data_IF_065570527947
#
_entry.id   IF_065570527947
#
_cell.length_a   1.000
_cell.length_b   1.000
_cell.length_c   1.000
_cell.angle_alpha   90.00
_cell.angle_beta   90.00
_cell.angle_gamma   90.00
#
_symmetry.space_group_name_H-M   'P 1'
#
loop_
_entity.id
_entity.type
_entity.pdbx_description
1 polymer ?
#
# COMPACT_ATOMS: atom_id res chain seq x y z
N UNK A 1 -15.00 11.54 10.43
CA UNK A 1 -14.51 12.41 11.42
C UNK A 1 -14.74 12.35 12.89
N UNK A 2 -13.93 11.79 12.99
CA UNK A 2 -14.18 11.58 15.23
C UNK A 2 -13.03 12.84 15.15
N UNK A 3 -14.23 13.28 16.78
CA UNK A 3 -13.71 14.28 17.34
C UNK A 3 -14.38 15.99 16.30
N UNK A 4 -14.74 15.74 15.06
CA UNK A 4 -15.98 17.15 14.70
C UNK A 4 -17.26 17.31 16.02
N UNK A 5 -17.05 18.34 16.19
CA UNK A 5 -18.52 19.18 16.94
C UNK A 5 -19.45 18.43 16.48
N UNK A 6 -19.86 18.15 14.91
CA UNK A 6 -21.17 17.38 14.27
C UNK A 6 -21.29 16.04 14.91
N UNK A 7 -20.72 15.59 15.33
CA UNK A 7 -20.57 14.24 15.49
C UNK A 7 -21.14 14.15 16.83
N UNK A 8 -20.77 15.05 17.24
CA UNK A 8 -21.39 15.23 18.70
C UNK A 8 -22.88 16.05 18.86
N UNK A 9 -23.15 16.93 18.02
CA UNK A 9 -24.79 16.97 17.59
C UNK A 9 -25.70 16.50 17.24
N UNK A 10 -24.70 15.27 16.45
CA UNK A 10 -25.45 14.42 15.58
C UNK A 10 -25.92 13.24 16.92
N UNK A 11 -24.86 13.06 17.67
CA UNK A 11 -25.47 11.90 18.47
C UNK A 11 -26.60 12.23 19.74
N UNK A 12 -26.11 13.82 20.10
CA UNK A 12 -27.00 14.07 21.07
C UNK A 12 -28.55 13.89 20.98
N UNK A 13 -28.71 14.34 19.50
CA UNK A 13 -30.17 14.53 18.39
C UNK A 13 -30.46 12.56 18.27
N UNK A 14 -29.65 11.53 18.64
CA UNK A 14 -29.96 10.35 18.73
C UNK A 14 -30.23 10.21 17.16
N UNK A 15 -29.40 10.73 16.22
CA UNK A 15 -29.25 10.18 14.56
C UNK A 15 -28.12 9.24 14.42
N UNK A 16 -27.77 9.06 15.40
CA UNK A 16 -25.91 8.46 15.50
C UNK A 16 -25.46 8.10 16.58
N UNK A 17 -24.64 6.65 16.34
CA UNK A 17 -24.02 5.81 17.53
C UNK A 17 -22.84 5.74 17.48
N UNK A 18 -22.05 6.12 18.52
CA UNK A 18 -20.35 5.41 18.49
C UNK A 18 -19.88 4.67 17.45
N UNK A 19 -20.97 3.42 17.48
CA UNK A 19 -20.52 2.29 16.41
C UNK A 19 -20.74 2.52 15.28
N UNK A 20 -21.50 3.60 14.96
CA UNK A 20 -21.56 4.21 13.48
C UNK A 20 -19.90 5.43 12.92
N UNK A 21 -19.62 6.23 13.93
CA UNK A 21 -18.77 7.00 13.73
C UNK A 21 -17.55 6.07 12.76
N UNK A 22 -17.36 7.00 12.01
CA UNK A 22 -16.38 6.49 10.59
C UNK A 22 -14.33 6.54 11.59
N UNK A 23 -13.96 5.57 11.62
CA UNK A 23 -13.03 5.01 12.18
C UNK A 23 -12.84 4.14 13.51
N UNK A 24 -14.54 4.11 14.09
CA UNK A 24 -14.34 2.93 15.17
C UNK A 24 -15.33 1.81 14.36
N UNK A 25 -16.32 2.26 13.40
CA UNK A 25 -17.01 1.47 12.56
C UNK A 25 -15.97 0.86 11.35
N UNK A 26 -15.75 -0.15 11.56
CA UNK A 26 -15.21 -0.77 10.32
C UNK A 26 -16.03 -1.80 9.35
N UNK A 27 -16.96 -0.31 8.82
CA UNK A 27 -17.68 -0.18 8.04
C UNK A 27 -17.55 0.81 6.98
N UNK A 28 -15.94 0.79 6.21
CA UNK A 28 -16.54 0.29 4.37
C UNK A 28 -15.44 -0.26 3.49
N UNK A 29 -14.07 -0.30 4.18
CA UNK A 29 -13.46 -0.86 3.35
C UNK A 29 -12.58 -1.96 3.90
N UNK A 30 -12.44 -3.16 3.79
CA UNK A 30 -11.59 -4.32 3.61
C UNK A 30 -10.62 -3.96 2.76
N UNK A 31 -9.42 -3.09 3.42
CA UNK A 31 -8.51 -2.58 2.64
C UNK A 31 -8.19 -3.97 2.24
N UNK A 32 -7.97 -4.27 0.79
CA UNK A 32 -6.87 -5.90 0.24
C UNK A 32 -5.64 -5.06 0.44
N UNK A 33 -5.10 -5.54 1.60
CA UNK A 33 -3.79 -5.39 1.85
C UNK A 33 -3.10 -6.59 1.22
N UNK A 34 -2.49 -6.29 0.15
CA UNK A 34 -1.68 -7.29 -0.72
C UNK A 34 -0.30 -7.31 -0.25
N UNK A 35 0.25 -7.92 1.05
CA UNK A 35 1.58 -8.19 1.91
C UNK A 35 1.80 -8.94 1.16
N UNK A 36 3.32 -8.93 0.61
CA UNK A 36 4.30 -10.54 0.60
C UNK A 36 4.45 -11.49 1.68
N UNK A 37 4.24 -10.33 2.73
CA UNK A 37 4.70 -11.35 3.82
C UNK A 37 3.63 -11.96 4.57
N UNK A 38 2.30 -12.02 4.51
CA UNK A 38 1.38 -13.43 4.56
C UNK A 38 1.68 -14.69 3.78
N UNK A 39 1.73 -15.81 4.50
CA UNK A 39 2.04 -17.16 3.52
C UNK A 39 1.07 -17.21 2.77
N UNK A 40 0.84 -17.51 1.72
CA UNK A 40 0.19 -18.07 0.40
C UNK A 40 0.82 -19.40 -0.12
N UNK A 41 -0.29 -19.64 -0.92
CA UNK A 41 0.24 -20.65 -1.76
C UNK A 41 1.13 -19.70 -2.81
N UNK A 42 2.12 -20.50 -3.57
CA UNK A 42 3.02 -19.79 -4.71
C UNK A 42 2.13 -19.51 -5.75
N UNK A 43 1.23 -19.97 -6.01
CA UNK A 43 0.54 -19.68 -7.49
C UNK A 43 -0.07 -18.19 -7.19
N UNK A 44 -0.73 -17.94 -6.01
CA UNK A 44 -0.81 -16.78 -5.18
C UNK A 44 -0.54 -16.00 -5.38
N UNK A 45 1.02 -15.90 -4.57
CA UNK A 45 2.12 -14.88 -4.48
C UNK A 45 2.56 -14.76 -5.84
N UNK A 46 2.54 -15.57 -6.98
CA UNK A 46 3.09 -15.02 -8.05
C UNK A 46 1.87 -14.09 -8.59
N UNK A 47 0.85 -14.50 -8.82
CA UNK A 47 -0.61 -13.82 -8.92
C UNK A 47 -0.54 -11.72 -8.77
N UNK A 48 -0.36 -12.03 -7.20
CA UNK A 48 -0.52 -10.81 -6.86
C UNK A 48 1.41 -10.00 -6.87
N UNK A 49 2.35 -10.38 -6.99
CA UNK A 49 3.96 -10.12 -7.71
C UNK A 49 3.40 -9.80 -9.33
N UNK A 50 2.54 -10.34 -9.99
CA UNK A 50 2.47 -9.66 -11.31
C UNK A 50 1.12 -8.80 -11.58
N UNK A 51 0.33 -8.39 -10.51
CA UNK A 51 -0.60 -7.06 -10.48
C UNK A 51 -0.17 -5.97 -9.74
N UNK A 52 1.24 -6.09 -8.82
CA UNK A 52 2.32 -5.46 -8.50
C UNK A 52 2.84 -5.07 -9.37
N UNK A 53 3.32 -5.41 -10.21
CA UNK A 53 3.93 -5.00 -11.18
C UNK A 53 3.24 -4.42 -12.72
N UNK A 54 1.85 -4.82 -12.67
CA UNK A 54 0.64 -4.27 -13.58
C UNK A 54 0.51 -2.96 -12.78
N UNK A 55 0.60 -2.64 -11.62
CA UNK A 55 0.01 -0.95 -11.28
C UNK A 55 1.33 -0.46 -11.71
N UNK A 56 2.72 -0.55 -12.18
CA UNK A 56 3.16 -0.13 -12.17
C UNK A 56 3.69 0.78 -13.81
N UNK A 57 3.29 2.13 -13.56
CA UNK A 57 3.74 2.98 -14.95
C UNK A 57 4.62 2.43 -16.10
N UNK A 58 5.85 2.44 -16.04
CA UNK A 58 7.48 2.07 -16.00
C UNK A 58 7.46 0.60 -16.42
N UNK A 59 6.69 -0.52 -16.18
CA UNK A 59 6.56 -1.91 -16.08
C UNK A 59 5.80 -1.61 -17.67
N UNK A 60 6.43 -2.51 -18.76
CA UNK A 60 5.35 -2.25 -20.31
C UNK A 60 4.76 -3.54 -20.05
N UNK A 61 3.26 -3.39 -20.05
CA UNK A 61 2.12 -4.89 -19.95
C UNK A 61 2.64 -5.86 -21.44
N UNK A 62 3.39 -5.82 -22.14
CA UNK A 62 4.14 -6.74 -22.70
C UNK A 62 4.63 -8.07 -21.52
N UNK A 63 5.44 -7.24 -21.02
CA UNK A 63 6.64 -7.95 -19.60
C UNK A 63 5.67 -8.76 -19.31
N UNK A 64 4.77 -7.84 -18.22
CA UNK A 64 3.25 -8.95 -17.60
C UNK A 64 2.82 -9.51 -18.53
N UNK A 65 2.53 -9.45 -19.25
CA UNK A 65 1.86 -10.66 -20.39
C UNK A 65 3.01 -11.44 -20.97
N UNK A 66 4.03 -11.75 -20.82
CA UNK A 66 4.85 -12.62 -21.19
C UNK A 66 5.35 -13.23 -19.44
N UNK A 67 5.20 -12.82 -18.52
CA UNK A 67 5.87 -13.47 -17.46
C UNK A 67 4.40 -14.35 -16.72
N UNK A 68 2.88 -13.70 -17.08
CA UNK A 68 2.00 -14.86 -16.43
C UNK A 68 2.02 -15.80 -17.65
N UNK A 69 2.33 -15.71 -18.74
CA UNK A 69 2.53 -17.13 -19.13
C UNK A 69 3.19 -18.07 -19.51
N UNK A 70 4.45 -17.69 -18.30
CA UNK A 70 5.29 -18.58 -18.11
C UNK A 70 4.98 -19.34 -16.98
N UNK A 71 5.29 -20.49 -17.15
CA UNK A 71 5.01 -21.99 -16.18
C UNK A 71 6.15 -21.66 -15.11
N UNK A 72 7.36 -21.51 -15.04
CA UNK A 72 8.52 -21.39 -14.32
C UNK A 72 8.63 -20.10 -13.43
N UNK A 73 7.39 -19.23 -13.64
CA UNK A 73 7.44 -17.49 -13.22
C UNK A 73 6.32 -17.86 -12.10
N UNK A 74 5.26 -18.50 -12.66
CA UNK A 74 4.12 -18.63 -11.63
C UNK A 74 4.79 -19.98 -10.68
N UNK A 75 5.39 -21.00 -11.12
CA UNK A 75 5.81 -22.14 -9.95
C UNK A 75 6.68 -21.40 -8.85
N UNK A 76 7.42 -20.76 -9.54
CA UNK A 76 8.53 -19.93 -8.35
C UNK A 76 8.71 -18.28 -8.49
N UNK A 77 7.61 -18.31 -7.22
CA UNK A 77 7.26 -17.10 -7.20
C UNK A 77 7.94 -15.97 -6.64
N UNK A 78 9.06 -16.53 -6.15
CA UNK A 78 10.27 -15.70 -5.24
C UNK A 78 11.11 -14.99 -6.52
N UNK A 79 11.09 -14.67 -7.63
CA UNK A 79 11.66 -13.79 -8.44
C UNK A 79 10.96 -12.80 -8.94
N UNK A 80 9.60 -13.11 -9.20
CA UNK A 80 8.52 -11.88 -9.50
C UNK A 80 8.12 -11.35 -7.94
N UNK A 81 8.26 -11.74 -6.91
CA UNK A 81 7.85 -11.23 -5.65
C UNK A 81 9.58 -10.28 -5.25
N UNK A 82 10.79 -10.27 -6.03
CA UNK A 82 11.65 -10.14 -5.40
C UNK A 82 11.96 -8.68 -6.22
N UNK A 83 11.35 -8.74 -7.87
CA UNK A 83 11.28 -8.16 -8.53
C UNK A 83 10.15 -7.08 -8.40
N UNK A 84 8.90 -7.38 -7.89
CA UNK A 84 8.10 -6.80 -7.21
C UNK A 84 8.57 -5.43 -6.21
N UNK A 85 9.47 -6.40 -5.15
CA UNK A 85 9.80 -4.94 -4.26
C UNK A 85 10.93 -4.25 -4.72
N UNK A 86 11.86 -4.72 -5.58
CA UNK A 86 12.84 -3.99 -5.85
C UNK A 86 12.26 -2.73 -6.77
N UNK A 87 11.02 -2.98 -7.37
CA UNK A 87 10.64 -1.87 -8.63
C UNK A 87 9.60 -1.31 -6.57
N UNK A 88 8.31 -1.61 -6.17
CA UNK A 88 8.42 -0.91 -5.34
C UNK A 88 9.32 0.13 -4.76
N UNK A 89 10.50 0.00 -4.52
CA UNK A 89 11.61 1.10 -4.15
C UNK A 89 12.06 1.85 -4.66
N UNK A 90 11.88 1.57 -6.13
CA UNK A 90 12.40 2.26 -7.20
C UNK A 90 11.39 3.25 -7.41
N UNK A 91 9.85 3.08 -6.79
CA UNK A 91 8.92 4.04 -7.32
C UNK A 91 8.61 5.35 -5.76
N UNK A 92 9.14 4.33 -4.83
CA UNK A 92 9.15 5.22 -3.96
C UNK A 92 10.21 6.32 -3.79
N UNK A 93 11.50 6.10 -4.48
CA UNK A 93 12.07 6.92 -4.66
C UNK A 93 11.93 7.65 -6.00
N UNK A 94 11.42 7.26 -6.86
CA UNK A 94 10.57 8.70 -8.16
C UNK A 94 9.94 9.41 -7.35
N UNK A 95 9.05 9.06 -6.54
CA UNK A 95 8.10 9.70 -6.03
C UNK A 95 8.77 11.37 -5.05
N UNK A 96 9.33 10.48 -4.22
CA UNK A 96 10.25 11.57 -3.68
C UNK A 96 11.01 12.21 -3.92
N UNK A 97 11.55 12.16 -4.72
CA UNK A 97 12.38 13.29 -5.76
C UNK A 97 11.53 14.22 -6.38
N UNK A 98 10.27 13.58 -7.36
CA UNK A 98 9.28 14.21 -7.58
C UNK A 98 8.74 15.28 -7.00
N UNK A 99 8.49 14.96 -5.67
CA UNK A 99 8.03 16.10 -4.15
C UNK A 99 9.03 16.62 -3.74
N UNK A 100 10.17 16.06 -3.96
CA UNK A 100 11.43 17.30 -2.96
C UNK A 100 11.32 18.45 -4.38
N UNK A 101 11.63 18.08 -5.98
CA UNK A 101 11.75 19.20 -7.21
C UNK A 101 10.35 20.15 -7.01
N UNK A 102 9.43 19.36 -6.93
CA UNK A 102 7.91 20.48 -6.40
C UNK A 102 7.88 21.43 -5.34
N UNK A 103 9.41 21.08 -4.14
CA UNK A 103 8.80 21.47 -3.15
C UNK A 103 8.74 21.49 -1.51
N UNK A 104 7.76 20.59 -2.14
CA UNK A 104 6.31 19.80 -1.58
C UNK A 104 6.92 18.79 -0.10
N UNK A 105 8.22 18.64 -0.49
CA UNK A 105 8.97 17.72 0.78
C UNK A 105 9.54 18.83 2.05
N UNK A 106 8.62 19.93 3.15
CA UNK A 106 9.31 20.18 4.02
C UNK A 106 10.02 19.57 4.82
N UNK A 107 11.23 20.08 5.47
CA UNK A 107 12.23 19.49 6.67
C UNK A 107 10.98 18.70 7.75
N UNK A 108 9.96 19.64 8.09
CA UNK A 108 8.86 18.88 9.20
C UNK A 108 8.14 17.87 8.84
N UNK A 109 8.00 17.80 7.44
CA UNK A 109 7.52 16.00 6.71
C UNK A 109 8.87 15.04 7.30
N UNK A 110 9.76 15.75 6.76
CA UNK A 110 10.87 14.58 6.55
C UNK A 110 10.91 14.23 8.09
N UNK A 111 11.25 15.08 9.23
CA UNK A 111 11.04 14.78 10.58
C UNK A 111 10.01 13.62 10.86
N UNK A 112 8.54 13.95 10.81
CA UNK A 112 7.35 13.54 11.25
C UNK A 112 7.61 12.23 10.85
N UNK A 113 7.86 11.99 9.05
CA UNK A 113 7.99 10.53 8.58
C UNK A 113 9.19 9.60 9.08
N UNK A 114 10.46 10.38 8.74
CA UNK A 114 11.67 9.84 8.99
C UNK A 114 11.48 9.19 10.16
N UNK A 115 10.56 9.41 11.66
CA UNK A 115 11.24 9.05 12.97
C UNK A 115 10.03 7.87 13.23
N UNK A 116 8.94 8.00 12.17
CA UNK A 116 8.28 6.69 12.41
C UNK A 116 8.32 5.36 11.24
N UNK A 117 9.13 6.13 10.07
CA UNK A 117 9.46 4.92 9.23
C UNK A 117 11.06 4.21 9.48
N UNK A 118 11.82 4.43 10.30
CA UNK A 118 13.41 3.81 10.84
C UNK A 118 12.36 3.16 11.78
N UNK A 119 11.71 2.91 12.78
CA UNK A 119 11.15 2.17 13.81
C UNK A 119 10.21 1.15 13.09
N UNK A 120 9.89 1.18 11.88
CA UNK A 120 9.13 -0.18 11.88
C UNK A 120 9.71 -1.01 10.36
N UNK A 121 10.88 -0.30 10.05
CA UNK A 121 11.60 -1.06 9.35
C UNK A 121 12.58 -2.24 9.89
N UNK A 122 12.52 -1.68 11.17
CA UNK A 122 13.49 -3.05 12.15
C UNK A 122 12.73 -3.73 12.58
N UNK A 123 11.68 -4.03 12.49
CA UNK A 123 10.60 -4.81 13.24
C UNK A 123 9.83 -5.36 12.25
N UNK A 124 9.93 -5.35 10.88
CA UNK A 124 9.30 -6.41 9.95
C UNK A 124 10.18 -7.65 9.31
#
# INVERSE_FOLDING_TARGET
>A
FPESGVFDSLRDQGHMTERELEGRAQKTFRQFRASFDWPRPAEDRAHIALCALASKPFIPASFVRAASRSRLLTRHPGLLTGLARFTDVIRLYSIGLEKLIKGELTWVKIREYGGFSFRRVLTQ
#
